data_IF_389348606857
#
_entry.id   IF_389348606857
#
_cell.length_a   1.000
_cell.length_b   1.000
_cell.length_c   1.000
_cell.angle_alpha   90.00
_cell.angle_beta   90.00
_cell.angle_gamma   90.00
#
_symmetry.space_group_name_H-M   'P 1'
#
loop_
_entity.id
_entity.type
_entity.pdbx_description
1 polymer ?
#
# COMPACT_ATOMS: atom_id res chain seq x y z
N UNK A 1 -20.31 -26.82 -15.96
CA UNK A 1 -19.39 -25.24 -14.66
C UNK A 1 -18.49 -25.13 -16.06
N UNK A 2 -18.61 -23.66 -16.50
CA UNK A 2 -17.48 -23.08 -17.03
C UNK A 2 -16.36 -22.31 -15.62
N UNK A 3 -15.23 -22.70 -15.42
CA UNK A 3 -14.76 -22.71 -14.32
C UNK A 3 -14.03 -21.65 -15.04
N UNK A 4 -13.81 -20.12 -13.99
CA UNK A 4 -12.99 -19.40 -14.38
C UNK A 4 -11.69 -19.31 -13.32
N UNK A 5 -10.82 -19.93 -14.37
CA UNK A 5 -9.59 -19.96 -13.61
C UNK A 5 -8.91 -18.95 -13.05
N UNK A 6 -9.11 -17.53 -13.19
CA UNK A 6 -8.33 -16.15 -12.82
C UNK A 6 -9.07 -16.37 -11.78
N UNK A 7 -10.74 -16.24 -11.65
CA UNK A 7 -11.61 -15.91 -10.10
C UNK A 7 -10.86 -17.39 -9.08
N UNK A 8 -11.17 -18.39 -9.60
CA UNK A 8 -10.73 -19.21 -8.55
C UNK A 8 -9.42 -19.26 -7.85
N UNK A 9 -8.21 -18.69 -8.47
CA UNK A 9 -6.83 -18.64 -7.99
C UNK A 9 -7.10 -17.33 -7.22
N UNK A 10 -7.49 -16.57 -7.33
CA UNK A 10 -7.92 -15.39 -6.63
C UNK A 10 -8.87 -15.50 -5.15
N UNK A 11 -9.59 -16.33 -5.84
CA UNK A 11 -10.39 -16.54 -4.42
C UNK A 11 -9.48 -17.33 -3.08
N UNK A 12 -9.12 -18.36 -3.88
CA UNK A 12 -8.45 -19.34 -2.78
C UNK A 12 -6.73 -18.58 -2.76
N UNK A 13 -6.46 -17.63 -3.23
CA UNK A 13 -5.32 -16.98 -2.46
C UNK A 13 -6.01 -15.94 -1.35
N UNK A 14 -6.92 -15.43 -1.82
CA UNK A 14 -8.10 -14.46 -0.65
C UNK A 14 -8.59 -15.19 0.71
N UNK A 15 -8.81 -16.77 0.59
CA UNK A 15 -9.26 -17.29 1.60
C UNK A 15 -7.78 -18.17 2.51
N UNK A 16 -7.27 -18.67 1.21
CA UNK A 16 -5.67 -18.74 2.68
C UNK A 16 -5.21 -17.82 3.11
N UNK A 17 -5.18 -16.12 2.45
CA UNK A 17 -4.26 -15.42 3.36
C UNK A 17 -5.38 -15.36 4.86
N UNK A 18 -6.72 -15.02 4.11
CA UNK A 18 -7.67 -14.94 5.76
C UNK A 18 -7.56 -16.06 7.09
N UNK A 19 -7.20 -17.59 5.90
CA UNK A 19 -7.18 -18.96 7.14
C UNK A 19 -5.81 -18.43 7.48
N UNK A 20 -4.43 -18.32 7.16
CA UNK A 20 -3.49 -17.69 7.64
C UNK A 20 -3.50 -16.59 8.84
N UNK A 21 -4.27 -15.49 8.64
CA UNK A 21 -3.99 -14.85 9.34
C UNK A 21 -5.09 -14.56 10.59
N UNK A 22 -6.14 -15.71 10.32
CA UNK A 22 -7.05 -15.91 11.71
C UNK A 22 -6.15 -16.79 12.80
N UNK A 23 -5.24 -17.49 11.96
CA UNK A 23 -4.71 -18.94 12.12
C UNK A 23 -3.97 -17.99 13.39
N UNK A 24 -3.07 -17.14 12.73
CA UNK A 24 -1.93 -16.08 13.33
C UNK A 24 -2.70 -15.43 14.72
N UNK A 25 -3.84 -14.98 14.06
CA UNK A 25 -4.39 -14.32 15.76
C UNK A 25 -5.35 -14.80 16.81
N UNK A 26 -5.14 -16.69 16.60
CA UNK A 26 -5.61 -16.90 17.79
C UNK A 26 -4.74 -16.64 19.26
N UNK A 27 -3.13 -16.56 19.01
CA UNK A 27 -2.74 -16.05 19.93
C UNK A 27 -3.08 -14.39 20.02
N UNK A 28 -3.74 -13.88 20.14
CA UNK A 28 -4.32 -12.64 20.51
C UNK A 28 -5.45 -12.14 21.18
N UNK A 29 -5.92 -11.56 22.17
CA UNK A 29 -6.63 -11.20 23.03
C UNK A 29 -7.55 -11.13 22.57
N UNK A 30 -8.91 -11.79 22.08
CA UNK A 30 -10.09 -10.91 21.95
C UNK A 30 -11.07 -10.52 22.91
N UNK A 31 -10.91 -9.35 22.86
CA UNK A 31 -11.96 -8.33 23.76
C UNK A 31 -13.44 -8.73 23.07
N UNK A 32 -14.30 -7.34 23.63
CA UNK A 32 -15.67 -7.64 23.25
C UNK A 32 -16.00 -6.28 22.35
N UNK A 33 -16.44 -6.19 21.45
CA UNK A 33 -17.02 -5.11 20.42
C UNK A 33 -17.09 -3.92 21.36
N UNK A 34 -17.33 -3.60 22.24
CA UNK A 34 -17.31 -2.38 23.05
C UNK A 34 -15.83 -2.05 24.16
N UNK A 35 -14.98 -2.83 23.90
CA UNK A 35 -13.59 -3.15 24.69
C UNK A 35 -13.00 -3.87 23.87
N UNK A 36 -12.45 -3.31 22.64
CA UNK A 36 -12.06 -4.59 21.57
C UNK A 36 -10.35 -4.79 22.02
N UNK A 37 -9.99 -5.99 21.60
CA UNK A 37 -8.73 -6.27 22.34
C UNK A 37 -8.41 -6.21 20.71
N UNK A 38 -6.85 -6.09 20.79
CA UNK A 38 -5.74 -6.38 19.87
C UNK A 38 -5.76 -7.23 18.77
N UNK A 39 -6.71 -8.36 18.86
CA UNK A 39 -7.20 -9.47 18.14
C UNK A 39 -8.46 -8.99 17.61
N UNK A 40 -8.80 -8.34 17.55
CA UNK A 40 -10.66 -8.05 17.35
C UNK A 40 -10.85 -7.41 15.88
N UNK A 41 -9.74 -6.48 15.99
CA UNK A 41 -9.73 -6.04 14.67
C UNK A 41 -8.96 -6.98 13.54
N UNK A 42 -8.03 -7.45 13.86
CA UNK A 42 -7.08 -8.22 13.03
C UNK A 42 -8.26 -9.31 12.44
N UNK A 43 -9.09 -10.17 13.13
CA UNK A 43 -10.05 -11.26 13.00
C UNK A 43 -11.24 -10.89 12.17
N UNK A 44 -12.28 -9.49 12.52
CA UNK A 44 -12.82 -8.94 11.82
C UNK A 44 -12.55 -8.67 10.31
N UNK A 45 -11.26 -7.96 9.98
CA UNK A 45 -10.50 -7.78 8.55
C UNK A 45 -10.26 -9.32 7.85
N UNK A 46 -10.07 -10.59 8.67
CA UNK A 46 -9.92 -11.39 8.21
C UNK A 46 -11.09 -12.52 7.67
N UNK A 47 -12.55 -12.30 9.11
CA UNK A 47 -13.13 -12.99 8.54
C UNK A 47 -14.41 -12.03 7.34
N UNK A 48 -13.86 -10.61 7.13
CA UNK A 48 -14.63 -10.04 5.99
C UNK A 48 -13.64 -10.51 4.79
N UNK A 49 -13.00 -10.80 5.03
CA UNK A 49 -11.78 -10.99 3.52
C UNK A 49 -12.14 -12.89 3.43
N UNK A 50 -12.07 -13.66 4.20
CA UNK A 50 -12.81 -14.73 3.76
C UNK A 50 -14.30 -14.92 3.40
N UNK A 51 -15.00 -14.18 4.03
CA UNK A 51 -16.08 -13.71 3.20
C UNK A 51 -16.25 -13.66 1.61
N UNK A 52 -15.71 -12.26 1.48
CA UNK A 52 -15.08 -11.54 0.08
C UNK A 52 -14.93 -12.86 -0.49
N UNK A 53 -13.42 -13.72 0.19
CA UNK A 53 -12.94 -14.97 -1.14
C UNK A 53 -13.80 -15.79 -1.07
N UNK A 54 -14.78 -16.30 -0.23
CA UNK A 54 -16.02 -17.37 -0.42
C UNK A 54 -16.97 -16.63 -1.88
N UNK A 55 -17.56 -15.43 -1.21
CA UNK A 55 -18.30 -15.03 -2.73
C UNK A 55 -17.52 -15.26 -3.98
N UNK A 56 -16.18 -14.81 -3.98
CA UNK A 56 -15.29 -14.77 -5.24
C UNK A 56 -14.98 -16.22 -6.00
N UNK A 57 -15.23 -17.47 -4.98
CA UNK A 57 -15.26 -18.93 -5.60
C UNK A 57 -16.52 -19.04 -5.69
N UNK A 58 -17.83 -18.76 -5.26
CA UNK A 58 -18.94 -18.48 -5.70
C UNK A 58 -19.25 -18.58 -7.33
N UNK A 59 -18.64 -17.11 -7.20
CA UNK A 59 -19.14 -16.10 -9.07
C UNK A 59 -18.03 -17.18 -9.88
N UNK A 60 -17.03 -17.95 -9.44
CA UNK A 60 -16.12 -18.16 -10.66
C UNK A 60 -16.38 -19.40 -11.01
N UNK A 61 -17.36 -20.37 -10.28
CA UNK A 61 -18.19 -21.28 -10.66
C UNK A 61 -18.97 -21.32 -11.93
N UNK A 62 -19.65 -20.04 -11.91
CA UNK A 62 -20.84 -19.45 -12.86
C UNK A 62 -19.82 -18.81 -14.22
N UNK A 63 -19.08 -17.98 -13.77
CA UNK A 63 -18.02 -16.62 -14.81
C UNK A 63 -17.79 -17.59 -15.64
N UNK A 64 -17.43 -17.65 -17.30
CA UNK A 64 -16.43 -17.62 -18.22
C UNK A 64 -15.31 -18.13 -18.18
N UNK A 65 -14.99 -18.80 -18.93
CA UNK A 65 -13.43 -19.05 -18.90
C UNK A 65 -12.33 -17.62 -19.63
N UNK A 66 -11.80 -17.53 -17.98
CA UNK A 66 -10.70 -16.30 -18.98
C UNK A 66 -9.62 -16.59 -18.73
N UNK A 67 -8.57 -16.90 -19.78
CA UNK A 67 -6.83 -17.84 -19.41
C UNK A 67 -6.65 -16.99 -18.91
N UNK A 68 -5.26 -17.59 -17.78
CA UNK A 68 -4.38 -16.69 -17.19
C UNK A 68 -3.04 -16.16 -18.34
N UNK A 69 -3.37 -15.14 -18.12
CA UNK A 69 -2.53 -14.00 -18.26
C UNK A 69 -1.18 -14.42 -17.73
N UNK A 70 -0.20 -15.08 -18.95
CA UNK A 70 1.51 -15.67 -18.36
C UNK A 70 2.21 -14.00 -18.45
N UNK A 71 3.02 -14.51 -17.43
CA UNK A 71 3.77 -13.33 -16.84
C UNK A 71 5.06 -13.64 -18.21
N UNK A 72 5.84 -12.61 -18.40
CA UNK A 72 6.67 -12.32 -18.93
C UNK A 72 8.05 -13.06 -18.17
N UNK A 73 9.19 -13.67 -18.19
CA UNK A 73 10.27 -14.22 -17.18
C UNK A 73 11.14 -12.78 -16.93
N UNK A 74 10.83 -11.00 -18.22
CA UNK A 74 11.44 -10.11 -17.47
C UNK A 74 10.53 -9.45 -16.29
N UNK A 75 9.16 -9.71 -16.29
CA UNK A 75 8.18 -8.87 -15.84
C UNK A 75 8.71 -9.51 -14.05
N UNK A 76 8.98 -11.25 -13.88
CA UNK A 76 9.04 -11.94 -12.54
C UNK A 76 11.01 -11.48 -12.11
N UNK A 77 11.52 -11.32 -12.86
CA UNK A 77 13.15 -10.81 -12.66
C UNK A 77 12.94 -9.22 -11.95
N UNK A 78 12.32 -8.29 -12.53
CA UNK A 78 12.07 -7.10 -12.19
C UNK A 78 11.59 -7.34 -10.83
N UNK A 79 9.81 -7.78 -10.30
CA UNK A 79 9.77 -8.26 -9.38
C UNK A 79 11.11 -8.72 -8.10
N UNK A 80 11.55 -9.52 -8.08
CA UNK A 80 12.49 -10.02 -7.54
C UNK A 80 13.61 -9.14 -7.64
N UNK A 81 13.83 -8.30 -8.43
CA UNK A 81 14.74 -7.28 -7.92
C UNK A 81 15.04 -5.88 -7.47
N UNK A 82 13.37 -5.97 -7.07
CA UNK A 82 12.91 -5.30 -6.41
C UNK A 82 12.90 -5.43 -4.93
N UNK A 83 12.57 -7.06 -4.87
CA UNK A 83 12.72 -7.40 -3.32
C UNK A 83 13.68 -7.12 -2.75
N UNK A 84 15.11 -7.57 -3.88
CA UNK A 84 16.46 -8.06 -3.28
C UNK A 84 16.65 -6.65 -3.29
N UNK A 85 16.70 -5.37 -3.61
CA UNK A 85 17.20 -4.47 -3.98
C UNK A 85 16.51 -3.23 -2.86
N UNK A 86 15.13 -3.32 -2.73
CA UNK A 86 14.46 -3.21 -2.06
C UNK A 86 14.81 -3.33 -0.56
N UNK A 87 15.11 -4.92 0.04
CA UNK A 87 15.50 -5.27 1.05
C UNK A 87 16.97 -5.05 1.30
N UNK A 88 18.18 -4.79 0.57
CA UNK A 88 19.19 -3.99 0.16
C UNK A 88 19.28 -2.88 0.60
N UNK A 89 18.41 -2.03 0.21
CA UNK A 89 18.42 -0.38 0.35
C UNK A 89 17.94 -0.27 1.77
N UNK A 90 16.84 -0.97 2.26
CA UNK A 90 16.65 -1.23 3.83
C UNK A 90 17.87 -1.51 4.81
N UNK A 91 18.47 -2.09 4.21
CA UNK A 91 19.72 -3.07 5.32
C UNK A 91 20.55 -1.56 5.05
N UNK A 92 20.90 -1.27 4.09
CA UNK A 92 22.06 -0.06 3.92
C UNK A 92 21.18 1.12 4.73
N UNK A 93 20.30 1.48 4.76
CA UNK A 93 19.88 2.64 5.26
C UNK A 93 19.83 2.81 6.69
N UNK A 94 19.61 1.25 7.64
CA UNK A 94 19.82 1.05 9.09
C UNK A 94 21.19 1.10 9.55
N UNK A 95 22.55 1.51 8.68
CA UNK A 95 23.58 1.54 8.51
C UNK A 95 24.06 3.16 8.70
N UNK A 96 23.17 3.78 8.30
CA UNK A 96 23.50 5.10 7.54
C UNK A 96 23.22 5.96 9.22
N UNK A 97 23.76 6.46 10.30
CA UNK A 97 23.63 7.63 11.00
C UNK A 97 22.42 8.54 10.82
N UNK A 98 21.72 8.53 11.37
CA UNK A 98 20.35 9.70 11.33
C UNK A 98 19.28 9.21 11.56
N UNK A 99 18.58 10.41 11.30
CA UNK A 99 17.27 10.10 10.82
C UNK A 99 16.83 8.96 9.65
N UNK A 100 18.13 8.77 9.12
CA UNK A 100 17.72 7.23 8.10
C UNK A 100 17.74 5.93 8.39
N UNK A 101 17.97 5.75 9.62
CA UNK A 101 18.22 4.55 10.45
C UNK A 101 17.61 4.70 12.23
N UNK A 102 16.14 5.90 11.71
CA UNK A 102 15.77 5.83 13.07
C UNK A 102 14.34 5.18 12.87
N UNK A 103 13.91 4.66 13.56
CA UNK A 103 13.20 3.64 14.09
C UNK A 103 12.31 2.77 12.73
N UNK A 104 11.41 3.66 12.35
CA UNK A 104 10.92 2.53 10.58
C UNK A 104 11.63 3.08 9.64
N UNK A 105 12.21 3.88 9.47
CA UNK A 105 12.23 4.33 8.52
C UNK A 105 13.23 3.50 7.33
N UNK A 106 14.34 3.04 7.62
CA UNK A 106 15.01 1.97 6.96
C UNK A 106 14.41 1.45 6.58
N UNK A 107 12.69 0.79 6.96
CA UNK A 107 11.56 -0.22 6.33
C UNK A 107 11.03 0.79 5.01
N UNK A 108 10.46 1.83 5.62
CA UNK A 108 10.04 2.75 4.82
C UNK A 108 11.06 2.64 3.61
N UNK A 109 11.99 3.55 3.66
CA UNK A 109 13.20 3.48 2.48
C UNK A 109 13.08 2.57 1.73
N UNK A 110 13.23 0.93 2.35
CA UNK A 110 13.45 -0.65 1.56
C UNK A 110 11.98 -0.42 1.00
N UNK A 111 10.86 -0.38 1.51
CA UNK A 111 10.10 -0.52 0.76
C UNK A 111 9.79 0.22 -0.63
N UNK A 112 10.13 1.67 -0.49
CA UNK A 112 10.12 3.00 -1.28
C UNK A 112 10.81 2.66 -2.35
N UNK A 113 12.30 2.08 -2.06
CA UNK A 113 13.09 1.80 -3.23
C UNK A 113 12.72 0.54 -3.90
N UNK A 114 12.33 -0.63 -3.44
CA UNK A 114 11.89 -1.97 -3.40
C UNK A 114 10.40 -1.78 -4.62
N UNK A 115 10.18 -1.04 -4.39
CA UNK A 115 8.49 -0.33 -5.44
C UNK A 115 9.46 0.84 -6.85
N UNK A 116 10.21 1.56 -6.68
CA UNK A 116 10.96 2.05 -7.56
C UNK A 116 11.40 1.53 -8.74
N UNK A 117 12.19 -0.07 -8.04
CA UNK A 117 12.25 -0.68 -9.38
C UNK A 117 11.77 -1.62 -10.74
N UNK A 118 10.51 -2.42 -9.75
CA UNK A 118 9.48 -2.65 -10.86
C UNK A 118 8.48 -1.96 -11.41
N UNK A 119 8.48 -0.49 -10.83
CA UNK A 119 7.41 0.36 -11.72
C UNK A 119 8.46 0.57 -13.13
N UNK A 120 9.35 0.40 -13.41
CA UNK A 120 10.36 0.95 -14.71
C UNK A 120 9.00 -0.13 -15.57
N UNK A 121 8.31 -1.18 -15.58
CA UNK A 121 7.83 -1.93 -16.39
C UNK A 121 6.43 -0.87 -16.27
N UNK A 122 5.96 -0.70 -17.46
CA UNK A 122 4.88 0.02 -17.62
C UNK A 122 3.93 -0.87 -17.61
N UNK A 123 3.46 -1.71 -17.61
CA UNK A 123 2.17 -2.65 -17.28
C UNK A 123 1.96 -2.49 -15.78
N UNK A 124 3.28 -2.19 -15.11
CA UNK A 124 3.19 -2.33 -13.60
C UNK A 124 3.36 -0.62 -12.82
N UNK A 125 3.63 -0.09 -13.39
CA UNK A 125 4.05 1.43 -13.17
C UNK A 125 2.81 1.96 -12.27
N UNK A 126 1.93 1.67 -12.54
CA UNK A 126 0.92 2.42 -11.50
C UNK A 126 0.88 1.99 -10.33
N UNK A 127 0.71 0.43 -10.03
CA UNK A 127 0.36 -0.23 -8.85
C UNK A 127 1.50 0.15 -7.69
N UNK A 128 3.10 0.02 -8.67
CA UNK A 128 4.23 0.14 -7.49
C UNK A 128 4.05 2.15 -7.12
N UNK A 129 4.46 2.37 -7.94
CA UNK A 129 4.32 4.31 -7.78
C UNK A 129 3.12 4.64 -7.02
N UNK A 130 2.07 4.18 -7.18
CA UNK A 130 1.11 4.24 -6.35
C UNK A 130 1.59 3.89 -4.57
N UNK A 131 2.05 2.93 -5.13
CA UNK A 131 2.38 2.00 -3.41
C UNK A 131 3.65 3.07 -2.84
N UNK A 132 4.91 3.28 -3.69
CA UNK A 132 5.68 3.92 -2.85
C UNK A 132 5.17 5.29 -2.90
N UNK A 133 4.33 6.01 -3.56
CA UNK A 133 3.75 6.99 -3.00
C UNK A 133 3.63 7.13 -1.43
N UNK A 134 2.67 5.83 -1.04
CA UNK A 134 2.28 5.71 0.40
C UNK A 134 3.63 5.67 1.33
N UNK A 135 4.47 4.89 0.53
CA UNK A 135 5.84 4.38 1.83
C UNK A 135 6.75 6.26 1.59
N UNK A 136 6.30 6.86 0.45
CA UNK A 136 7.26 8.46 0.61
C UNK A 136 6.27 9.17 1.33
N UNK A 137 5.03 8.82 1.67
CA UNK A 137 4.59 10.24 2.34
C UNK A 137 4.71 9.93 3.68
N UNK A 138 4.62 8.46 4.52
CA UNK A 138 4.66 7.81 5.75
C UNK A 138 6.55 8.36 5.86
N UNK A 139 7.25 8.25 5.03
CA UNK A 139 8.76 8.51 5.27
C UNK A 139 8.93 9.94 5.39
N UNK A 140 7.96 10.59 4.75
CA UNK A 140 7.74 12.60 4.56
C UNK A 140 7.31 13.04 5.97
N UNK A 141 6.00 12.27 6.25
CA UNK A 141 5.30 13.06 6.86
C UNK A 141 5.84 13.64 8.34
N UNK A 142 7.06 12.86 9.06
CA UNK A 142 7.53 13.42 10.01
C UNK A 142 8.47 14.65 9.84
N UNK A 143 9.49 14.50 9.37
CA UNK A 143 10.37 15.62 8.63
C UNK A 143 10.18 17.00 8.38
N UNK A 144 9.36 16.51 7.21
CA UNK A 144 8.88 17.61 6.16
C UNK A 144 7.45 18.15 6.50
N UNK A 145 6.79 17.45 7.08
CA UNK A 145 5.01 18.02 7.26
C UNK A 145 4.22 17.54 6.64
N UNK A 146 2.63 17.56 6.46
CA UNK A 146 1.64 16.73 6.09
C UNK A 146 1.09 18.08 4.60
N UNK A 147 1.85 18.98 4.53
CA UNK A 147 1.64 19.59 3.15
C UNK A 147 2.67 19.48 2.03
N UNK A 148 3.74 19.08 2.63
CA UNK A 148 5.10 18.59 1.76
C UNK A 148 4.99 17.07 1.49
N UNK A 149 4.41 16.51 2.17
CA UNK A 149 4.08 15.01 2.00
C UNK A 149 3.14 14.87 0.61
N UNK A 150 1.89 15.52 1.91
CA UNK A 150 0.54 15.44 0.50
C UNK A 150 0.92 15.55 -1.22
N UNK A 151 1.76 16.70 -0.95
CA UNK A 151 2.41 17.12 -2.57
C UNK A 151 3.84 16.39 -2.95
N UNK A 152 3.88 16.12 -2.46
CA UNK A 152 5.33 14.76 -3.05
C UNK A 152 4.49 13.66 -3.43
N UNK A 153 3.42 12.71 -2.34
CA UNK A 153 2.60 11.95 -2.94
C UNK A 153 2.06 11.66 -4.06
N UNK A 154 1.26 12.91 -4.22
CA UNK A 154 0.23 13.64 -5.62
C UNK A 154 1.24 13.47 -6.51
N UNK A 155 2.63 14.36 -6.66
CA UNK A 155 3.09 14.15 -7.37
C UNK A 155 3.82 12.89 -8.33
N UNK A 156 4.31 12.16 -7.20
CA UNK A 156 4.86 10.70 -7.29
C UNK A 156 3.67 10.26 -7.94
N UNK A 157 2.61 10.01 -7.63
CA UNK A 157 1.71 9.32 -8.38
C UNK A 157 0.83 10.05 -9.64
N UNK A 158 1.15 10.99 -9.91
CA UNK A 158 0.75 11.52 -11.11
C UNK A 158 1.63 10.85 -12.46
N UNK A 159 2.89 10.60 -11.76
CA UNK A 159 3.78 10.15 -12.74
C UNK A 159 3.50 8.37 -12.63
N UNK A 160 2.25 8.00 -12.27
CA UNK A 160 1.65 6.64 -13.01
C UNK A 160 1.01 6.57 -14.06
N UNK A 161 0.19 8.01 -14.52
CA UNK A 161 -0.58 8.01 -15.51
C UNK A 161 0.29 8.68 -16.79
N UNK A 162 0.10 8.18 -18.35
CA UNK A 162 0.79 8.56 -19.03
C UNK A 162 -0.30 9.92 -19.75
N UNK A 163 -1.04 10.54 -19.27
CA UNK A 163 -2.29 11.39 -19.91
C UNK A 163 -2.53 12.98 -19.46
N UNK A 164 -1.46 12.45 -17.95
CA UNK A 164 -1.58 13.65 -16.73
C UNK A 164 -1.27 15.19 -17.06
N UNK A 165 -2.45 15.79 -17.16
CA UNK A 165 -2.12 17.66 -16.93
C UNK A 165 -1.49 18.07 -16.31
N UNK A 166 -0.21 18.73 -15.92
CA UNK A 166 0.29 19.58 -15.01
C UNK A 166 -0.62 20.82 -13.98
N UNK A 167 -1.53 21.24 -15.30
CA UNK A 167 -2.53 22.47 -14.17
C UNK A 167 -3.49 21.22 -13.23
N UNK A 168 -4.24 20.36 -13.89
CA UNK A 168 -4.53 19.35 -12.97
C UNK A 168 -4.12 18.83 -11.87
N UNK A 169 -2.94 18.29 -12.10
CA UNK A 169 -1.86 17.58 -10.73
C UNK A 169 -1.76 19.11 -9.56
N UNK A 170 -1.32 19.96 -9.96
CA UNK A 170 -1.22 21.35 -9.29
C UNK A 170 -2.40 21.63 -8.33
N UNK A 171 -3.70 21.74 -9.25
CA UNK A 171 -4.96 21.65 -8.97
C UNK A 171 -5.50 20.85 -7.95
N UNK A 172 -5.11 19.50 -7.91
CA UNK A 172 -5.35 18.39 -7.10
C UNK A 172 -4.93 18.83 -5.93
N UNK A 173 -3.70 19.04 -5.84
CA UNK A 173 -2.27 19.39 -4.96
C UNK A 173 -2.87 20.46 -4.05
N UNK A 174 -2.92 21.40 -4.44
CA UNK A 174 -3.94 22.55 -3.85
C UNK A 174 -4.96 22.11 -3.13
N UNK A 175 -5.79 21.47 -3.75
CA UNK A 175 -7.30 21.27 -3.43
C UNK A 175 -7.18 20.22 -2.35
N UNK A 176 -6.34 19.09 -2.20
CA UNK A 176 -6.08 18.52 -1.35
C UNK A 176 -5.26 19.04 -0.31
N UNK A 177 -4.43 19.78 -0.36
CA UNK A 177 -3.83 20.17 0.89
C UNK A 177 -4.94 21.51 1.82
N UNK A 178 -5.61 22.20 0.99
CA UNK A 178 -6.68 23.31 1.81
C UNK A 178 -7.76 21.83 2.39
N UNK A 179 -8.50 20.91 1.85
CA UNK A 179 -8.82 20.14 2.48
C UNK A 179 -8.40 19.82 3.60
N UNK A 180 -7.32 18.86 3.75
CA UNK A 180 -6.61 18.01 4.82
C UNK A 180 -6.21 19.85 5.86
N UNK A 181 -5.59 20.44 5.33
CA UNK A 181 -5.63 22.13 6.14
C UNK A 181 -6.68 22.25 7.01
N UNK A 182 -7.90 22.40 6.59
CA UNK A 182 -9.47 22.46 6.85
C UNK A 182 -10.05 21.40 7.87
N UNK A 183 -9.81 20.24 7.67
CA UNK A 183 -10.46 19.09 8.74
C UNK A 183 -9.48 18.72 9.73
N UNK A 184 -8.00 18.91 9.35
CA UNK A 184 -7.26 19.04 10.44
C UNK A 184 -7.13 20.32 11.64
N UNK A 185 -6.98 20.88 10.95
CA UNK A 185 -6.96 22.69 12.10
C UNK A 185 -8.21 23.07 11.75
N UNK A 186 -9.19 23.29 11.34
CA UNK A 186 -10.43 23.68 11.93
C UNK A 186 -11.61 22.90 12.47
N UNK A 187 -11.58 21.75 12.22
CA UNK A 187 -12.44 21.16 12.41
C UNK A 187 -11.91 19.81 13.94
N UNK A 188 -10.68 19.62 13.29
CA UNK A 188 -10.45 18.38 14.68
C UNK A 188 -9.44 18.95 15.42
N UNK A 189 -9.18 20.06 15.57
CA UNK A 189 -8.37 20.95 16.37
C UNK A 189 -6.80 19.99 16.98
N UNK A 190 -6.36 19.61 16.24
CA UNK A 190 -5.12 18.27 16.12
C UNK A 190 -4.00 18.72 15.96
N UNK A 191 -2.77 18.88 16.95
CA UNK A 191 -1.70 18.85 16.39
C UNK A 191 -1.01 18.09 15.37
N UNK A 192 -1.01 17.74 14.31
CA UNK A 192 -0.45 17.66 13.11
C UNK A 192 0.61 18.82 12.83
N UNK A 193 1.77 18.28 12.25
CA UNK A 193 3.07 18.38 11.95
C UNK A 193 2.40 19.58 10.04
N UNK A 194 2.57 20.57 10.40
CA UNK A 194 1.88 20.94 8.68
C UNK A 194 3.17 21.27 8.01
N UNK A 195 4.39 21.94 8.73
CA UNK A 195 4.84 22.69 7.98
C UNK A 195 6.32 21.75 8.70
N UNK A 196 7.67 22.13 7.47
CA UNK A 196 8.78 21.49 8.15
C UNK A 196 9.29 21.75 9.40
N UNK A 197 10.25 20.80 10.39
CA UNK A 197 9.85 20.77 11.47
C UNK A 197 12.08 20.39 11.53
N UNK A 198 12.82 21.53 11.38
CA UNK A 198 13.93 21.33 11.17
C UNK A 198 14.89 21.61 12.37
#
# INVERSE_FOLDING_TARGET
MKINTKDLLSAALLISLALIGLWLNTDHTMGSARRMGPGYMPWLSFMLQLGLGCIVLGFSLFNGPDPLEKWTAAEIGFLIAGGVVGMAAGIAASHVPGWVSAGWNPLGIGMFVGCMVPAIVKSWRPLFLISAAFALFGLVLEPLGLMAAIALSVILSAFADDTHKPVGVVGLVVFLCVLCWAVFIYELDIRVPVWPQF
#
